data_IF_223085178842
#
_entry.id   IF_223085178842
#
_cell.length_a   1.000
_cell.length_b   1.000
_cell.length_c   1.000
_cell.angle_alpha   90.00
_cell.angle_beta   90.00
_cell.angle_gamma   90.00
#
_symmetry.space_group_name_H-M   'P 1'
#
loop_
_entity.id
_entity.type
_entity.pdbx_description
1 polymer ?
#
# COMPACT_ATOMS: atom_id res chain seq x y z
N UNK A 1 5.38 5.20 3.62
CA UNK A 1 6.12 5.98 2.76
C UNK A 1 5.22 7.33 2.33
N UNK A 2 6.24 8.48 2.25
CA UNK A 2 5.86 9.82 1.74
C UNK A 2 5.05 9.63 0.47
N UNK A 3 4.56 11.08 -0.36
CA UNK A 3 3.84 11.00 -1.40
C UNK A 3 5.12 10.99 -2.23
N UNK A 4 5.04 9.94 -3.51
CA UNK A 4 6.26 8.91 -4.51
C UNK A 4 5.34 8.48 -5.67
N UNK A 5 5.90 9.17 -6.66
CA UNK A 5 5.23 8.58 -8.05
C UNK A 5 5.35 7.07 -8.09
N UNK A 6 6.62 6.36 -7.05
CA UNK A 6 6.43 5.02 -6.78
C UNK A 6 5.25 4.23 -5.99
N UNK A 7 4.48 5.06 -5.34
CA UNK A 7 3.38 4.72 -4.80
C UNK A 7 2.58 4.18 -5.53
N UNK A 8 1.72 4.98 -6.92
CA UNK A 8 1.15 4.71 -7.71
C UNK A 8 1.60 3.21 -8.64
N UNK A 9 2.43 2.65 -8.85
CA UNK A 9 3.09 1.39 -9.40
C UNK A 9 3.23 0.29 -8.36
N UNK A 10 3.53 1.04 -7.47
CA UNK A 10 3.45 -0.46 -5.95
C UNK A 10 2.08 -0.79 -5.73
N UNK A 11 1.23 0.07 -5.50
CA UNK A 11 -0.31 0.07 -5.27
C UNK A 11 -1.12 -0.41 -6.30
N UNK A 12 -0.99 -0.54 -7.52
CA UNK A 12 -1.91 -0.68 -8.97
C UNK A 12 -1.40 -2.17 -9.10
N UNK A 13 0.25 -2.70 -8.45
CA UNK A 13 0.81 -3.87 -8.96
C UNK A 13 0.51 -4.81 -8.26
N UNK A 14 -0.20 -4.01 -6.93
CA UNK A 14 0.07 -5.32 -5.90
C UNK A 14 -1.25 -5.69 -6.20
N UNK A 15 -2.59 -4.47 -6.71
CA UNK A 15 -4.20 -4.90 -7.10
C UNK A 15 -3.86 -5.91 -7.90
N UNK A 16 -3.44 -5.62 -8.71
CA UNK A 16 -3.44 -6.51 -10.17
C UNK A 16 -2.74 -7.80 -9.78
N UNK A 17 -2.07 -8.35 -8.67
CA UNK A 17 -1.79 -9.65 -8.64
C UNK A 17 -2.12 -9.98 -7.44
N UNK A 18 -3.57 -9.09 -7.17
CA UNK A 18 -4.92 -10.20 -6.39
C UNK A 18 -4.18 -9.26 -4.97
N UNK A 19 -3.19 -8.62 -4.57
CA UNK A 19 -2.88 -8.56 -3.36
C UNK A 19 -3.68 -6.86 -2.74
N UNK A 20 -3.82 -6.80 -1.88
CA UNK A 20 -4.93 -5.93 -0.79
C UNK A 20 -3.85 -4.32 -0.46
N UNK A 21 -4.48 -3.63 -0.68
CA UNK A 21 -3.64 -2.33 0.12
C UNK A 21 -4.00 -1.91 0.81
N UNK A 22 -3.09 -1.78 1.88
CA UNK A 22 -3.95 -1.25 3.17
C UNK A 22 -2.85 0.16 3.28
N UNK A 23 -3.21 1.35 3.07
CA UNK A 23 -2.33 2.47 3.46
C UNK A 23 -2.11 2.82 4.96
N UNK A 24 -0.52 3.47 4.96
CA UNK A 24 -0.31 3.73 6.34
C UNK A 24 0.23 4.69 6.54
N UNK A 25 0.13 5.78 7.26
CA UNK A 25 1.12 6.96 7.85
C UNK A 25 2.89 6.86 7.77
N UNK A 26 3.80 7.44 7.22
CA UNK A 26 4.71 7.54 7.75
C UNK A 26 5.11 8.19 8.93
N UNK A 27 4.37 8.39 9.59
CA UNK A 27 4.78 9.13 10.58
C UNK A 27 4.64 8.36 11.96
N UNK A 28 4.17 6.99 11.95
CA UNK A 28 3.77 6.48 13.15
C UNK A 28 4.76 6.07 13.41
N UNK A 29 4.61 5.50 15.14
CA UNK A 29 5.91 5.21 15.86
C UNK A 29 5.74 3.45 15.43
N UNK A 30 7.39 2.61 15.75
CA UNK A 30 7.05 1.07 15.32
C UNK A 30 5.99 0.78 16.11
N UNK A 31 5.76 0.96 17.19
CA UNK A 31 4.45 0.35 18.38
C UNK A 31 2.74 0.82 17.76
N UNK A 32 2.22 2.01 17.03
CA UNK A 32 1.39 1.92 16.16
C UNK A 32 1.20 1.41 14.56
N UNK A 33 2.52 1.45 14.15
CA UNK A 33 2.09 0.74 12.97
C UNK A 33 2.72 -1.01 13.20
N UNK A 34 3.38 -1.55 14.12
CA UNK A 34 3.54 -2.90 14.57
C UNK A 34 1.63 -3.42 14.88
N UNK A 35 1.22 -2.59 15.12
CA UNK A 35 -0.26 -2.72 16.00
C UNK A 35 -1.31 -2.81 14.57
N UNK A 36 -1.09 -2.14 13.62
CA UNK A 36 -1.74 -1.80 12.25
C UNK A 36 -1.21 -2.84 11.47
N UNK A 37 -0.06 -3.27 11.04
CA UNK A 37 0.30 -4.26 10.33
C UNK A 37 -0.07 -5.19 10.88
N UNK A 38 -0.23 -5.89 12.54
CA UNK A 38 -0.43 -7.44 12.82
C UNK A 38 -2.45 -7.42 12.41
N UNK A 39 -3.10 -6.30 12.66
CA UNK A 39 -4.58 -6.37 12.75
C UNK A 39 -4.87 -6.45 11.31
N UNK A 40 -4.42 -5.57 9.92
CA UNK A 40 -4.36 -5.71 8.61
C UNK A 40 -3.98 -6.69 7.73
N UNK A 41 -3.04 -7.97 8.75
CA UNK A 41 -2.60 -9.40 8.58
C UNK A 41 -1.55 -9.01 7.35
N UNK A 42 -1.13 -8.00 7.73
CA UNK A 42 -0.47 -7.42 6.38
C UNK A 42 1.53 -8.53 5.90
N UNK A 43 1.89 -8.62 4.65
CA UNK A 43 2.72 -9.93 4.48
C UNK A 43 4.14 -9.05 3.90
N UNK A 44 3.54 -7.93 2.63
CA UNK A 44 4.83 -7.30 2.54
C UNK A 44 4.45 -5.49 3.08
N UNK A 45 5.62 -4.82 3.27
CA UNK A 45 5.67 -3.85 3.72
C UNK A 45 6.45 -2.94 3.01
N UNK A 46 6.43 -1.95 2.03
CA UNK A 46 7.06 -1.21 1.62
C UNK A 46 7.29 0.08 2.29
N UNK A 47 8.31 0.45 2.13
CA UNK A 47 8.63 1.86 3.38
C UNK A 47 10.06 2.48 2.35
N UNK A 48 10.43 3.86 3.16
CA UNK A 48 11.59 4.76 2.61
C UNK A 48 12.86 3.98 2.86
N UNK A 49 14.13 4.50 3.32
CA UNK A 49 14.91 3.79 4.11
C UNK A 49 14.76 5.08 5.40
N UNK A 50 14.70 6.08 5.34
CA UNK A 50 14.56 6.68 6.56
C UNK A 50 12.99 6.28 7.37
N UNK A 51 12.41 5.16 6.84
CA UNK A 51 11.22 4.55 8.02
C UNK A 51 11.31 3.18 8.11
N UNK A 52 12.65 2.34 7.85
CA UNK A 52 13.52 1.20 7.79
C UNK A 52 13.22 1.02 8.93
N UNK A 53 13.96 1.03 9.73
CA UNK A 53 14.33 0.84 11.36
C UNK A 53 13.44 1.31 12.01
N UNK A 54 12.22 1.63 11.57
CA UNK A 54 10.55 1.63 12.54
C UNK A 54 10.24 0.37 11.89
N UNK A 55 10.33 0.40 10.88
CA UNK A 55 9.16 -0.97 10.29
C UNK A 55 9.65 -2.44 11.08
N UNK A 56 11.53 -2.36 10.77
CA UNK A 56 11.71 -3.70 11.36
C UNK A 56 11.53 -3.64 13.18
N UNK A 57 11.24 -2.64 13.40
CA UNK A 57 10.83 -2.92 14.92
C UNK A 57 9.36 -3.06 15.07
N UNK A 58 8.50 -2.72 14.15
CA UNK A 58 7.01 -2.32 14.14
C UNK A 58 6.40 -4.16 13.41
N UNK A 59 7.98 -4.90 12.87
CA UNK A 59 7.64 -6.41 12.58
C UNK A 59 7.56 -7.21 13.56
N UNK A 60 8.40 -6.81 14.58
CA UNK A 60 8.45 -7.62 15.71
C UNK A 60 7.12 -7.94 16.38
N UNK A 61 5.90 -6.88 16.34
CA UNK A 61 4.23 -7.21 16.61
C UNK A 61 3.45 -7.80 15.73
N UNK A 62 4.00 -7.76 14.06
CA UNK A 62 3.19 -8.02 13.23
C UNK A 62 4.37 -9.45 12.30
N UNK A 63 3.64 -10.84 12.95
CA UNK A 63 4.73 -12.03 12.45
C UNK A 63 3.83 -12.59 11.14
N UNK A 64 3.05 -11.97 11.12
CA UNK A 64 2.78 -12.05 9.20
C UNK A 64 3.24 -11.23 8.79
N UNK A 65 4.03 -10.34 8.83
CA UNK A 65 5.16 -9.61 7.92
C UNK A 65 6.25 -10.53 7.36
N UNK A 66 6.34 -11.33 5.84
CA UNK A 66 7.42 -11.71 5.59
C UNK A 66 8.22 -10.82 5.25
N UNK A 67 7.90 -10.14 4.06
CA UNK A 67 8.78 -9.21 3.08
C UNK A 67 9.00 -7.55 3.62
N UNK A 68 9.97 -7.11 3.57
CA UNK A 68 10.22 -5.55 3.67
C UNK A 68 11.11 -4.98 2.47
N UNK A 69 10.34 -3.85 1.94
CA UNK A 69 10.77 -3.27 0.72
C UNK A 69 11.02 -2.38 0.87
N UNK A 70 12.21 -1.77 0.59
CA UNK A 70 12.65 -0.11 0.62
C UNK A 70 12.59 0.46 -0.85
N UNK A 71 12.28 2.02 -0.65
CA UNK A 71 12.04 2.19 -1.79
C UNK A 71 12.48 3.57 -2.07
N UNK A 72 13.42 3.80 -3.11
CA UNK A 72 13.40 4.74 -3.02
C UNK A 72 15.07 5.13 -3.72
N UNK A 73 15.45 6.21 -4.38
CA UNK A 73 16.97 6.62 -5.57
C UNK A 73 17.93 6.65 -4.92
N UNK A 74 17.96 6.79 -3.74
CA UNK A 74 19.53 6.44 -2.99
C UNK A 74 19.30 5.58 -1.76
N UNK A 75 20.27 4.50 -1.76
CA UNK A 75 19.81 3.57 -0.95
C UNK A 75 21.30 3.21 -0.23
N UNK A 76 21.48 3.30 1.34
CA UNK A 76 22.63 2.66 1.97
C UNK A 76 22.72 1.88 1.52
N UNK A 77 24.23 0.86 1.45
CA UNK A 77 24.84 -0.22 2.13
C UNK A 77 24.12 -0.98 3.09
N UNK A 78 24.29 -0.38 3.49
CA UNK A 78 23.65 -0.95 5.15
C UNK A 78 22.34 -1.12 5.03
N UNK A 79 21.40 -0.74 4.44
CA UNK A 79 19.49 -0.87 4.16
C UNK A 79 19.91 -1.70 3.10
N UNK A 80 20.71 -1.77 1.77
CA UNK A 80 20.40 -2.63 1.00
C UNK A 80 20.50 -4.37 1.28
N UNK A 81 21.67 -4.78 2.79
CA UNK A 81 21.41 -5.66 3.13
C UNK A 81 20.42 -6.18 4.27
N UNK A 82 19.33 -5.34 4.62
CA UNK A 82 18.24 -5.50 5.51
C UNK A 82 16.67 -5.91 4.69
N UNK A 83 16.83 -5.38 3.51
CA UNK A 83 15.43 -5.42 2.75
C UNK A 83 15.63 -6.17 1.59
N UNK A 84 14.60 -5.98 0.45
CA UNK A 84 14.59 -5.96 -0.69
C UNK A 84 14.57 -4.49 -0.86
N UNK A 85 15.28 -4.66 -2.29
CA UNK A 85 15.56 -3.02 -2.73
C UNK A 85 14.36 -3.10 -3.84
N UNK A 86 13.38 -1.55 -3.87
CA UNK A 86 12.03 -1.90 -4.92
C UNK A 86 13.17 -1.41 -6.40
N UNK A 87 14.35 -0.91 -6.54
CA UNK A 87 14.97 -0.33 -7.65
C UNK A 87 15.52 -1.58 -8.21
N UNK A 88 15.52 -2.84 -7.63
CA UNK A 88 15.63 -3.80 -8.05
C UNK A 88 14.68 -4.79 -8.71
N UNK A 89 13.70 -4.93 -7.67
CA UNK A 89 12.78 -5.27 -8.31
C UNK A 89 12.13 -5.07 -9.62
N UNK A 90 12.33 -3.13 -9.84
CA UNK A 90 12.08 -2.24 -11.52
C UNK A 90 12.28 -3.27 -12.06
N UNK A 91 13.83 -3.43 -11.97
CA UNK A 91 14.88 -4.12 -13.30
C UNK A 91 14.28 -5.52 -13.65
N UNK A 92 13.63 -6.38 -13.34
CA UNK A 92 13.01 -7.60 -12.75
C UNK A 92 12.15 -7.58 -14.28
N UNK A 93 11.44 -8.61 -14.99
CA UNK A 93 10.51 -8.60 -16.15
C UNK A 93 9.86 -9.76 -15.89
N UNK A 94 9.33 -9.96 -14.88
CA UNK A 94 8.43 -11.51 -14.71
C UNK A 94 7.75 -11.88 -15.53
N UNK A 95 7.24 -12.81 -16.29
CA UNK A 95 6.14 -13.41 -16.88
C UNK A 95 4.54 -12.83 -16.09
N UNK A 96 3.91 -11.67 -16.32
CA UNK A 96 2.67 -11.57 -15.36
C UNK A 96 1.58 -11.72 -16.39
N UNK A 97 0.56 -13.01 -16.32
CA UNK A 97 -0.28 -13.53 -16.80
C UNK A 97 -1.93 -12.55 -16.03
N UNK A 98 -1.86 -11.65 -15.39
CA UNK A 98 -2.94 -11.78 -14.44
C UNK A 98 -3.07 -12.86 -13.16
N UNK A 99 -3.95 -11.98 -12.18
CA UNK A 99 -4.96 -13.14 -11.32
C UNK A 99 -6.62 -12.73 -11.74
N UNK A 100 -6.86 -14.03 -11.58
CA UNK A 100 -8.45 -13.78 -11.39
C UNK A 100 -8.86 -13.13 -10.16
N UNK A 101 -9.65 -11.87 -10.77
CA UNK A 101 -10.13 -10.70 -9.67
C UNK A 101 -11.77 -10.79 -9.41
N UNK A 102 -12.54 -11.26 -8.52
CA UNK A 102 -14.12 -10.95 -8.33
C UNK A 102 -13.94 -9.44 -7.77
N UNK A 103 -14.44 -8.78 -8.53
CA UNK A 103 -15.26 -7.55 -8.05
C UNK A 103 -15.69 -7.12 -7.33
N UNK A 104 -16.73 -8.31 -6.72
CA UNK A 104 -17.52 -7.79 -5.82
C UNK A 104 -16.89 -8.55 -4.68
N UNK A 105 -16.04 -9.25 -4.43
CA UNK A 105 -15.56 -10.24 -3.13
C UNK A 105 -14.53 -9.94 -2.92
N UNK A 106 -13.47 -9.45 -4.14
CA UNK A 106 -11.85 -9.65 -3.68
C UNK A 106 -11.94 -7.93 -3.51
N UNK A 107 -11.13 -7.52 -1.91
CA UNK A 107 -10.76 -6.68 -1.63
C UNK A 107 -9.44 -5.95 -2.54
N UNK A 108 -10.09 -4.60 -2.89
CA UNK A 108 -8.97 -3.55 -3.62
C UNK A 108 -8.25 -3.10 -2.22
N UNK A 109 -8.67 -2.35 -1.43
CA UNK A 109 -7.91 -1.83 -0.19
C UNK A 109 -8.39 -1.56 1.24
N UNK A 110 -7.76 -1.70 2.03
CA UNK A 110 -8.32 -1.53 3.18
C UNK A 110 -7.76 0.04 4.07
N UNK A 111 -8.30 1.16 4.01
CA UNK A 111 -7.67 2.13 4.56
C UNK A 111 -8.31 2.03 6.18
N UNK A 112 -7.78 2.45 6.74
CA UNK A 112 -8.07 2.54 8.48
C UNK A 112 -8.84 3.94 8.48
N UNK A 113 -9.87 3.71 9.93
CA UNK A 113 -10.65 5.00 9.65
C UNK A 113 -9.13 5.71 10.67
N UNK A 114 -9.68 7.29 11.50
CA UNK A 114 -9.23 7.26 12.42
C UNK A 114 -8.96 7.47 13.60
N UNK A 115 -10.20 6.74 13.99
CA UNK A 115 -10.67 5.66 15.60
C UNK A 115 -11.03 6.79 16.31
N UNK A 116 -11.63 8.09 16.03
CA UNK A 116 -12.05 9.17 16.98
C UNK A 116 -13.25 8.60 18.10
N UNK A 117 -13.64 7.55 17.67
CA UNK A 117 -14.91 6.68 18.74
C UNK A 117 -14.44 5.32 19.63
N UNK A 118 -13.50 4.63 19.14
CA UNK A 118 -12.61 4.27 18.92
C UNK A 118 -11.68 3.34 18.48
N UNK A 119 -11.08 1.99 18.95
CA UNK A 119 -9.65 1.69 17.87
C UNK A 119 -9.72 1.82 16.69
N UNK A 120 -8.58 2.64 15.42
CA UNK A 120 -9.29 2.33 14.57
C UNK A 120 -9.47 1.14 13.48
N UNK A 121 -10.40 1.07 12.65
CA UNK A 121 -10.53 -0.33 11.89
C UNK A 121 -10.84 -0.33 10.79
N UNK A 122 -9.97 -1.31 9.98
CA UNK A 122 -9.82 -1.16 8.68
C UNK A 122 -11.19 -1.58 8.06
N UNK A 123 -11.63 -0.25 6.70
CA UNK A 123 -12.63 -0.60 6.04
C UNK A 123 -12.53 -1.09 4.63
N UNK A 124 -13.26 -2.00 4.55
CA UNK A 124 -12.61 -3.14 3.71
C UNK A 124 -13.74 -2.63 2.32
N UNK A 125 -12.90 -1.94 1.20
CA UNK A 125 -13.15 -1.69 -0.10
C UNK A 125 -12.71 -2.82 -0.89
N UNK A 126 -14.03 -2.99 -1.74
CA UNK A 126 -13.82 -4.24 -2.88
C UNK A 126 -13.43 -3.31 -4.41
N UNK A 127 -13.12 -3.97 -5.01
CA UNK A 127 -12.57 -3.86 -6.41
C UNK A 127 -13.94 -2.75 -7.26
N UNK A 128 -15.34 -3.30 -7.07
CA UNK A 128 -16.24 -2.86 -7.29
C UNK A 128 -16.86 -1.41 -6.48
N UNK A 129 -16.43 -1.29 -5.59
CA UNK A 129 -16.44 -0.09 -4.27
C UNK A 129 -15.55 0.94 -5.19
N UNK A 130 -14.28 1.13 -5.38
CA UNK A 130 -13.02 1.94 -6.26
C UNK A 130 -13.74 1.88 -7.90
N UNK A 131 -14.10 0.85 -8.34
CA UNK A 131 -14.83 1.23 -10.03
C UNK A 131 -15.90 1.84 -9.83
N UNK A 132 -16.61 2.14 -8.99
CA UNK A 132 -18.02 2.40 -9.04
C UNK A 132 -17.30 4.64 -8.67
N UNK A 133 -16.35 4.31 -7.75
CA UNK A 133 -16.24 5.92 -7.26
C UNK A 133 -15.75 6.86 -8.47
N UNK A 134 -14.86 6.02 -9.49
CA UNK A 134 -14.39 7.01 -11.02
C UNK A 134 -15.24 7.52 -11.82
N UNK A 135 -16.09 6.83 -12.22
CA UNK A 135 -17.32 7.59 -13.16
C UNK A 135 -18.46 8.48 -12.68
N UNK A 136 -18.69 8.16 -11.00
CA UNK A 136 -19.47 9.19 -10.54
C UNK A 136 -18.42 10.51 -10.71
N UNK A 137 -17.12 10.44 -9.76
CA UNK A 137 -16.10 11.65 -9.90
C UNK A 137 -16.16 12.27 -11.64
N UNK A 138 -15.75 11.49 -12.39
CA UNK A 138 -15.49 11.91 -13.88
C UNK A 138 -16.76 12.71 -14.49
N UNK A 139 -17.67 12.28 -14.13
CA UNK A 139 -19.04 12.71 -14.65
C UNK A 139 -19.60 14.21 -13.71
N UNK A 140 -19.12 13.97 -12.77
CA UNK A 140 -19.30 15.34 -12.19
C UNK A 140 -18.27 16.08 -12.37
N UNK A 141 -16.95 15.66 -13.01
CA UNK A 141 -16.29 17.01 -13.41
C UNK A 141 -16.28 17.50 -14.57
N UNK A 142 -16.73 16.38 -15.55
CA UNK A 142 -17.35 16.59 -17.11
C UNK A 142 -19.06 18.05 -16.85
N UNK A 143 -19.80 17.73 -15.91
CA UNK A 143 -21.02 18.27 -15.63
C UNK A 143 -20.46 19.93 -15.37
N UNK A 144 -19.41 20.35 -14.33
CA UNK A 144 -18.94 21.60 -13.96
C UNK A 144 -17.43 22.23 -14.06
N UNK A 145 -17.22 21.35 -15.02
CA UNK A 145 -15.60 21.88 -15.45
C UNK A 145 -15.74 21.46 -16.72
N UNK A 146 -15.77 22.14 -17.64
CA UNK A 146 -15.98 22.53 -19.01
C UNK A 146 -14.54 22.17 -20.18
N UNK A 147 -13.70 22.83 -19.29
CA UNK A 147 -12.11 22.79 -20.05
C UNK A 147 -11.75 21.93 -20.35
N UNK A 148 -11.53 20.82 -19.50
CA UNK A 148 -11.49 19.29 -19.19
C UNK A 148 -11.01 18.31 -20.34
N UNK A 149 -11.75 18.94 -21.36
CA UNK A 149 -11.73 17.84 -22.56
C UNK A 149 -10.90 19.24 -23.69
#
# INVERSE_FOLDING_TARGET
MPNSVDYTSISFGTTLAGGIISPTSNLFSSEELGKRLNDSGSSIVFCTEANLDTVLEAKKLAPKVKEVVTVGPLISEFTAKKSILYKDIRKTQPKFEGVHINSDEDVFCLPYSSGTTGLPKGVVLTHRNMATMLPNFTNMMKEHIHDMM
#
